data_IF_661274278339
#
_entry.id   IF_661274278339
#
_cell.length_a   1.000
_cell.length_b   1.000
_cell.length_c   1.000
_cell.angle_alpha   90.00
_cell.angle_beta   90.00
_cell.angle_gamma   90.00
#
_symmetry.space_group_name_H-M   'P 1'
#
loop_
_entity.id
_entity.type
_entity.pdbx_description
1 polymer ?
#
# COMPACT_ATOMS: atom_id res chain seq x y z
N UNK A 1 -1.25 29.95 20.37
CA UNK A 1 -1.98 29.04 19.22
C UNK A 1 -2.19 27.76 19.35
N UNK A 2 -3.29 27.26 19.87
CA UNK A 2 -3.41 25.70 19.63
C UNK A 2 -3.24 25.10 18.28
N UNK A 3 -3.26 23.53 18.54
CA UNK A 3 -3.30 23.06 17.46
C UNK A 3 -4.64 22.57 17.08
N UNK A 4 -4.88 22.23 15.82
CA UNK A 4 -6.58 22.34 15.19
C UNK A 4 -6.39 20.46 15.13
N UNK A 5 -7.06 20.36 16.00
CA UNK A 5 -7.41 18.78 16.30
C UNK A 5 -8.89 18.39 15.09
N UNK A 6 -7.91 17.86 13.90
CA UNK A 6 -9.45 17.99 12.43
C UNK A 6 -10.49 16.52 12.64
N UNK A 7 -10.23 15.48 13.78
CA UNK A 7 -11.12 14.37 13.98
C UNK A 7 -10.65 13.08 13.20
N UNK A 8 -10.94 12.17 13.72
CA UNK A 8 -10.26 11.27 13.04
C UNK A 8 -11.02 10.42 11.63
N UNK A 9 -12.66 10.81 11.76
CA UNK A 9 -13.58 10.52 10.36
C UNK A 9 -13.90 10.96 9.16
N UNK A 10 -14.63 10.99 8.58
CA UNK A 10 -15.21 11.98 7.99
C UNK A 10 -16.00 13.32 7.75
N UNK A 11 -15.70 14.36 7.31
CA UNK A 11 -17.28 15.43 7.74
C UNK A 11 -17.06 15.56 5.82
N UNK A 12 -19.11 16.33 6.02
CA UNK A 12 -19.13 16.99 4.44
C UNK A 12 -18.93 18.24 4.14
N UNK A 13 -17.99 19.56 5.08
CA UNK A 13 -17.90 20.37 4.71
C UNK A 13 -16.76 20.71 4.60
N UNK A 14 -15.98 20.21 4.49
CA UNK A 14 -14.02 19.62 3.99
C UNK A 14 -13.71 18.50 3.73
N UNK A 15 -12.47 18.36 2.43
CA UNK A 15 -12.06 17.24 1.68
C UNK A 15 -10.70 16.64 3.39
N UNK A 16 -10.86 15.46 3.85
CA UNK A 16 -10.50 14.90 4.46
C UNK A 16 -9.30 13.90 3.74
N UNK A 17 -8.76 13.03 4.24
CA UNK A 17 -7.81 11.86 3.56
C UNK A 17 -8.53 11.44 2.53
N UNK A 18 -8.24 11.48 1.48
CA UNK A 18 -8.70 10.28 -0.14
C UNK A 18 -7.67 9.52 -0.13
N UNK A 19 -8.19 8.18 0.62
CA UNK A 19 -7.42 6.81 0.13
C UNK A 19 -7.26 6.55 -0.92
N UNK A 20 -8.38 6.59 -2.15
CA UNK A 20 -8.30 6.44 -3.40
C UNK A 20 -7.26 6.61 -4.05
N UNK A 21 -7.49 8.39 -3.92
CA UNK A 21 -6.31 9.21 -4.90
C UNK A 21 -4.49 8.94 -4.10
N UNK A 22 -4.59 8.56 -2.78
CA UNK A 22 -3.70 7.68 -2.03
C UNK A 22 -3.12 6.68 -2.49
N UNK A 23 -3.87 5.77 -3.40
CA UNK A 23 -3.19 4.62 -3.87
C UNK A 23 -2.84 4.93 -4.69
N UNK A 24 -3.95 5.38 -5.99
CA UNK A 24 -3.44 5.55 -7.20
C UNK A 24 -2.21 6.37 -7.34
N UNK A 25 -1.92 7.40 -6.38
CA UNK A 25 -0.76 8.05 -6.66
C UNK A 25 1.13 7.08 -6.10
N UNK A 26 0.37 6.44 -5.31
CA UNK A 26 1.32 5.54 -4.74
C UNK A 26 1.58 5.02 -5.34
N UNK A 27 1.09 3.75 -6.42
CA UNK A 27 1.24 3.02 -7.40
C UNK A 27 1.99 3.55 -8.63
N UNK A 28 1.10 4.84 -9.00
CA UNK A 28 1.54 5.49 -10.20
C UNK A 28 3.50 6.35 -9.96
N UNK A 29 3.44 6.47 -9.05
CA UNK A 29 4.62 7.19 -8.57
C UNK A 29 6.19 5.64 -8.36
N UNK A 30 5.54 4.43 -8.07
CA UNK A 30 6.25 3.53 -7.75
C UNK A 30 6.78 2.80 -9.54
N UNK A 31 5.75 2.92 -10.26
CA UNK A 31 5.36 1.93 -11.62
C UNK A 31 6.70 3.22 -12.13
N UNK A 32 6.39 4.77 -12.50
CA UNK A 32 6.95 5.24 -13.18
C UNK A 32 8.90 4.92 -12.40
N UNK A 33 8.86 5.15 -12.08
CA UNK A 33 10.42 4.85 -11.19
C UNK A 33 10.71 3.72 -11.63
N UNK A 34 10.45 2.82 -11.60
CA UNK A 34 10.37 1.35 -11.91
C UNK A 34 10.69 1.51 -13.38
N UNK A 35 9.65 1.71 -14.57
CA UNK A 35 9.91 2.13 -16.05
C UNK A 35 11.39 3.13 -16.18
N UNK A 36 11.64 4.13 -15.44
CA UNK A 36 12.76 4.80 -15.55
C UNK A 36 14.17 4.06 -15.16
N UNK A 37 14.50 2.97 -14.66
CA UNK A 37 15.44 2.04 -13.89
C UNK A 37 15.42 0.80 -14.99
N UNK A 38 16.91 0.41 -14.71
CA UNK A 38 17.62 -0.61 -15.60
C UNK A 38 16.62 -1.89 -15.08
N UNK A 39 15.88 -1.87 -14.02
CA UNK A 39 15.29 -3.04 -13.06
C UNK A 39 13.77 -3.45 -14.15
N UNK A 40 14.02 -4.81 -14.06
CA UNK A 40 12.25 -5.56 -14.47
C UNK A 40 11.33 -5.62 -13.46
N UNK A 41 11.70 -5.64 -12.32
CA UNK A 41 10.78 -5.60 -10.89
C UNK A 41 11.21 -5.18 -9.97
N UNK A 42 10.52 -4.95 -8.69
CA UNK A 42 10.48 -4.74 -7.15
C UNK A 42 9.80 -5.69 -6.51
N UNK A 43 10.74 -6.36 -5.90
CA UNK A 43 10.60 -7.46 -4.98
C UNK A 43 10.40 -6.44 -3.82
N UNK A 44 9.61 -6.85 -2.53
CA UNK A 44 9.73 -6.31 -1.37
C UNK A 44 8.76 -6.88 -0.31
N UNK A 45 9.84 -6.83 0.65
CA UNK A 45 9.64 -8.11 2.07
C UNK A 45 8.96 -6.34 3.31
N UNK A 46 9.42 -5.25 3.39
CA UNK A 46 9.31 -4.52 4.01
C UNK A 46 8.06 -4.16 4.49
N UNK A 47 7.22 -4.35 5.20
CA UNK A 47 5.49 -4.08 5.64
C UNK A 47 5.51 -2.57 5.11
N UNK A 48 6.30 -1.68 5.37
CA UNK A 48 5.68 -0.58 4.59
C UNK A 48 6.12 -0.30 2.96
N UNK A 49 6.96 -0.70 2.38
CA UNK A 49 7.05 -1.05 0.87
C UNK A 49 5.86 -1.57 0.46
N UNK A 50 5.34 -3.31 1.22
CA UNK A 50 4.29 -3.61 0.63
C UNK A 50 3.06 -2.57 0.81
N UNK A 51 2.81 -2.20 2.09
CA UNK A 51 1.87 -1.50 2.07
C UNK A 51 1.66 -0.15 1.23
N UNK A 52 2.77 0.37 0.93
CA UNK A 52 3.12 1.48 -0.43
C UNK A 52 3.01 1.25 -1.37
N UNK A 53 2.95 -0.44 -2.01
CA UNK A 53 2.44 -0.61 -3.21
C UNK A 53 1.24 -1.40 -3.23
N UNK A 54 1.14 -1.75 -2.23
CA UNK A 54 -0.08 -2.57 -2.37
C UNK A 54 -1.32 -2.20 -1.40
N UNK A 55 -1.00 -1.00 -0.84
CA UNK A 55 -1.65 -0.16 0.44
C UNK A 55 -2.79 -1.42 1.43
N UNK A 56 -2.21 -2.61 1.53
CA UNK A 56 -3.00 -3.83 2.17
C UNK A 56 -1.52 -3.53 3.65
N UNK A 57 -2.00 -3.60 4.69
CA UNK A 57 -1.51 -3.92 6.26
C UNK A 57 -2.04 -5.02 6.96
N UNK A 58 -1.87 -5.93 7.66
CA UNK A 58 -2.48 -6.94 8.26
C UNK A 58 -1.74 -7.18 9.65
N UNK A 59 -1.66 -6.12 10.64
CA UNK A 59 -1.10 -5.44 11.71
C UNK A 59 0.63 -5.72 11.58
N UNK A 60 1.02 -5.80 13.03
CA UNK A 60 2.61 -5.67 12.82
C UNK A 60 3.42 -7.23 13.60
N UNK A 61 2.54 -7.82 13.94
CA UNK A 61 2.76 -9.44 14.56
C UNK A 61 3.42 -9.98 13.30
N UNK A 62 3.26 -9.78 11.87
CA UNK A 62 4.29 -10.46 10.78
C UNK A 62 5.58 -9.66 10.28
N UNK A 63 5.66 -8.58 10.64
CA UNK A 63 7.25 -8.47 10.69
C UNK A 63 8.35 -8.47 10.86
N UNK A 64 9.49 -8.48 10.27
CA UNK A 64 10.43 -9.11 9.97
C UNK A 64 10.65 -10.70 10.00
N UNK A 65 9.35 -11.45 9.82
CA UNK A 65 9.14 -12.93 9.05
C UNK A 65 9.75 -12.90 8.02
N UNK A 66 9.74 -11.85 6.97
CA UNK A 66 9.76 -12.35 5.62
C UNK A 66 8.79 -13.26 5.29
N UNK A 67 7.71 -13.08 5.56
CA UNK A 67 6.38 -14.40 5.41
C UNK A 67 5.60 -14.06 4.38
N UNK A 68 5.36 -12.39 3.88
CA UNK A 68 4.48 -11.47 3.45
C UNK A 68 5.52 -10.63 2.19
N UNK A 69 5.69 -10.99 1.23
CA UNK A 69 6.17 -9.82 0.30
C UNK A 69 5.19 -9.64 -0.88
N UNK A 70 5.63 -8.44 -1.92
CA UNK A 70 5.01 -7.79 -2.89
C UNK A 70 5.84 -7.89 -3.96
N UNK A 71 5.88 -8.53 -5.05
CA UNK A 71 6.09 -8.26 -6.72
C UNK A 71 5.32 -7.11 -7.59
N UNK A 72 6.27 -6.51 -7.83
CA UNK A 72 6.08 -4.86 -8.72
C UNK A 72 6.88 -5.26 -10.08
N UNK A 73 6.29 -5.92 -11.04
CA UNK A 73 7.10 -5.94 -12.63
C UNK A 73 6.50 -4.91 -13.76
N UNK A 74 7.65 -4.26 -14.47
CA UNK A 74 7.36 -2.90 -15.30
C UNK A 74 6.26 -3.36 -16.17
N UNK A 75 5.28 -2.24 -16.20
CA UNK A 75 4.28 -2.53 -16.84
C UNK A 75 2.72 -3.41 -16.03
N UNK A 76 2.83 -3.93 -15.50
CA UNK A 76 2.29 -4.71 -15.04
C UNK A 76 1.42 -4.43 -13.25
N UNK A 77 0.90 -5.29 -12.55
CA UNK A 77 -0.03 -4.85 -11.79
C UNK A 77 0.73 -5.74 -10.56
N UNK A 78 0.50 -5.13 -9.11
CA UNK A 78 1.28 -5.62 -7.59
C UNK A 78 0.59 -6.64 -7.70
N UNK A 79 1.49 -8.01 -7.50
CA UNK A 79 1.37 -9.24 -6.91
C UNK A 79 1.84 -9.44 -5.36
N UNK A 80 0.63 -9.73 -4.53
CA UNK A 80 0.57 -10.24 -3.31
C UNK A 80 0.69 -11.29 -2.63
N UNK A 81 1.97 -11.95 -1.87
CA UNK A 81 1.56 -12.81 -1.24
C UNK A 81 1.66 -12.86 0.02
N UNK A 82 -0.09 -13.25 0.82
CA UNK A 82 -0.38 -12.96 2.25
C UNK A 82 -0.42 -14.16 2.75
N UNK A 83 -0.69 -14.12 4.13
CA UNK A 83 -1.45 -15.64 5.11
C UNK A 83 -2.89 -15.39 4.40
N UNK A 84 -3.22 -16.89 3.90
CA UNK A 84 -4.73 -17.05 3.72
C UNK A 84 -5.49 -17.27 4.74
N UNK A 85 -5.11 -16.59 6.03
CA UNK A 85 -6.43 -15.76 6.71
C UNK A 85 -6.34 -14.33 6.32
N UNK A 86 -5.84 -13.69 6.35
CA UNK A 86 -5.49 -12.36 5.67
C UNK A 86 -6.43 -12.06 4.16
N UNK A 87 -5.82 -13.07 3.47
CA UNK A 87 -6.06 -12.64 1.96
C UNK A 87 -7.50 -12.72 2.05
N UNK A 88 -8.27 -13.79 2.81
CA UNK A 88 -9.87 -14.36 2.95
C UNK A 88 -10.58 -12.63 3.82
N UNK A 89 -9.84 -12.09 4.65
CA UNK A 89 -10.57 -11.00 4.71
C UNK A 89 -10.59 -9.41 4.13
N UNK A 90 -9.35 -9.44 3.41
CA UNK A 90 -9.33 -8.63 2.50
C UNK A 90 -10.24 -8.73 1.07
N UNK A 91 -10.83 -9.79 0.90
CA UNK A 91 -12.02 -10.08 0.11
C UNK A 91 -12.97 -9.25 -0.02
N UNK A 92 -13.33 -7.85 -0.47
CA UNK A 92 -14.77 -7.78 -0.59
C UNK A 92 -15.64 -8.97 -1.35
N UNK A 93 -16.98 -8.55 -0.64
CA UNK A 93 -17.87 -9.56 -0.98
C UNK A 93 -18.81 -9.20 -2.52
#
# INVERSE_FOLDING_TARGET
MGLHTYGLMGVDWEERVRFDRLREQRLARVSKLLSESEMGALLVFDFNNIRYVTSTHIGEWARDKMTRFALLTRGGEPHLWDFGSAAKHHRLN
#
